data_IF_538674488482
#
_entry.id   IF_538674488482
#
_cell.length_a   1.000
_cell.length_b   1.000
_cell.length_c   1.000
_cell.angle_alpha   90.00
_cell.angle_beta   90.00
_cell.angle_gamma   90.00
#
_symmetry.space_group_name_H-M   'P 1'
#
loop_
_entity.id
_entity.type
_entity.pdbx_description
1 polymer ?
#
# COMPACT_ATOMS: atom_id res chain seq x y z
N UNK A 1 17.10 -17.88 -4.33
CA UNK A 1 16.03 -17.49 -3.06
C UNK A 1 14.87 -16.91 -3.97
N UNK A 2 15.00 -15.87 -5.16
CA UNK A 2 14.22 -15.61 -6.03
C UNK A 2 12.81 -16.72 -6.23
N UNK A 3 13.36 -18.12 -6.31
CA UNK A 3 12.24 -19.04 -6.36
C UNK A 3 11.48 -19.71 -5.70
N UNK A 4 12.63 -19.73 -4.70
CA UNK A 4 11.92 -19.99 -3.08
C UNK A 4 10.93 -18.99 -2.64
N UNK A 5 11.01 -17.78 -2.63
CA UNK A 5 10.18 -16.64 -2.47
C UNK A 5 8.55 -16.95 -3.27
N UNK A 6 9.09 -17.01 -4.64
CA UNK A 6 8.20 -17.46 -5.54
C UNK A 6 7.36 -18.57 -5.21
N UNK A 7 7.55 -19.81 -5.05
CA UNK A 7 7.28 -20.87 -3.93
C UNK A 7 6.30 -20.74 -2.71
N UNK A 8 6.94 -20.04 -1.61
CA UNK A 8 6.26 -19.60 -0.54
C UNK A 8 4.92 -18.32 -0.69
N UNK A 9 4.99 -17.99 -2.20
CA UNK A 9 3.92 -16.81 -1.92
C UNK A 9 3.00 -17.48 -2.66
N UNK A 10 3.01 -18.29 -3.96
CA UNK A 10 1.76 -19.67 -4.27
C UNK A 10 1.64 -20.18 -3.63
N UNK A 11 2.30 -20.82 -2.48
CA UNK A 11 1.60 -21.22 -1.27
C UNK A 11 0.33 -20.37 -0.70
N UNK A 12 0.88 -19.32 0.16
CA UNK A 12 0.27 -18.32 0.95
C UNK A 12 -0.79 -17.56 0.37
N UNK A 13 -0.58 -17.06 -0.79
CA UNK A 13 -1.96 -17.57 -1.73
C UNK A 13 -3.38 -18.32 -2.01
N UNK A 14 -2.07 -19.90 -2.10
CA UNK A 14 -3.08 -20.92 -1.91
C UNK A 14 -4.32 -20.87 -0.52
N UNK A 15 -3.43 -20.50 0.28
CA UNK A 15 -3.89 -20.44 1.85
C UNK A 15 -5.36 -19.09 2.18
N UNK A 16 -5.17 -17.89 1.90
CA UNK A 16 -6.21 -16.91 1.09
C UNK A 16 -7.14 -17.77 0.29
N UNK A 17 -6.73 -17.71 -0.76
CA UNK A 17 -7.82 -17.83 -2.44
C UNK A 17 -8.83 -19.07 -1.99
N UNK A 18 -7.70 -20.26 -1.38
CA UNK A 18 -8.79 -21.36 -1.06
C UNK A 18 -9.56 -21.83 0.00
N UNK A 19 -8.98 -21.41 1.21
CA UNK A 19 -9.27 -21.67 2.76
C UNK A 19 -9.67 -20.92 3.57
N UNK A 20 -10.02 -19.14 3.33
CA UNK A 20 -10.03 -17.78 3.46
C UNK A 20 -9.19 -17.65 4.45
N UNK A 21 -7.79 -18.20 4.51
CA UNK A 21 -7.39 -18.19 5.66
C UNK A 21 -6.40 -16.89 5.48
N UNK A 22 -5.76 -16.35 6.84
CA UNK A 22 -4.80 -15.43 6.84
C UNK A 22 -3.67 -15.50 5.48
N UNK A 23 -2.26 -14.46 5.06
CA UNK A 23 -1.88 -14.79 4.49
C UNK A 23 -0.69 -15.01 5.35
N UNK A 24 0.17 -16.23 5.17
CA UNK A 24 1.54 -16.59 6.04
C UNK A 24 2.42 -16.55 5.20
N UNK A 25 2.72 -15.31 4.47
CA UNK A 25 4.33 -15.24 3.70
C UNK A 25 5.44 -15.13 4.41
N UNK A 26 5.25 -14.28 5.34
CA UNK A 26 6.67 -14.33 6.69
C UNK A 26 6.67 -14.95 7.25
N UNK A 27 5.77 -15.51 7.79
CA UNK A 27 6.07 -17.10 8.36
C UNK A 27 6.75 -18.02 7.55
N UNK A 28 6.55 -18.29 6.55
CA UNK A 28 6.94 -19.58 5.42
C UNK A 28 8.98 -18.61 5.16
N UNK A 29 8.02 -17.78 5.05
CA UNK A 29 10.21 -17.21 4.68
C UNK A 29 11.44 -17.13 5.61
N UNK A 30 10.35 -16.27 7.02
CA UNK A 30 11.39 -16.97 8.21
C UNK A 30 11.32 -18.23 8.77
N UNK A 31 10.61 -19.32 8.25
CA UNK A 31 10.72 -20.55 8.45
C UNK A 31 11.85 -21.40 7.39
N UNK A 32 12.46 -20.70 6.28
CA UNK A 32 13.33 -21.33 5.51
C UNK A 32 14.63 -21.05 5.80
N UNK A 33 15.56 -22.00 5.52
CA UNK A 33 16.55 -21.39 6.29
C UNK A 33 17.58 -21.29 5.44
N UNK A 34 16.93 -21.04 3.99
CA UNK A 34 17.99 -20.73 2.86
C UNK A 34 17.79 -19.17 3.11
N UNK A 35 16.74 -18.48 3.92
CA UNK A 35 16.79 -16.83 3.76
C UNK A 35 17.71 -16.13 5.47
N UNK A 36 17.66 -17.22 5.94
CA UNK A 36 18.33 -16.68 7.35
C UNK A 36 18.42 -14.87 8.01
N UNK A 37 16.77 -15.12 7.90
CA UNK A 37 16.09 -13.83 8.40
C UNK A 37 15.34 -14.15 9.31
N UNK A 38 14.87 -13.33 10.38
CA UNK A 38 14.19 -13.21 11.45
C UNK A 38 12.68 -12.66 10.82
N UNK A 39 11.50 -13.48 11.32
CA UNK A 39 9.95 -12.81 11.44
C UNK A 39 10.01 -11.24 11.67
N UNK A 40 10.90 -10.87 12.86
CA UNK A 40 11.14 -9.10 12.98
C UNK A 40 12.13 -8.60 11.67
N UNK A 41 12.92 -9.15 11.17
CA UNK A 41 13.83 -8.40 10.30
C UNK A 41 13.20 -8.12 8.74
N UNK A 42 12.46 -9.62 9.13
CA UNK A 42 10.96 -9.09 7.64
C UNK A 42 10.18 -8.31 8.00
N UNK A 43 9.76 -7.88 9.18
CA UNK A 43 8.46 -7.37 9.34
C UNK A 43 9.13 -5.59 9.49
N UNK A 44 10.46 -5.74 10.24
CA UNK A 44 10.42 -4.66 9.82
C UNK A 44 11.12 -3.42 8.75
N UNK A 45 10.94 -4.55 7.34
CA UNK A 45 10.70 -3.90 6.22
C UNK A 45 9.65 -3.69 5.38
N UNK A 46 8.51 -3.95 6.19
CA UNK A 46 7.13 -3.97 6.00
C UNK A 46 6.35 -2.48 6.38
N UNK A 47 7.05 -1.32 6.40
CA UNK A 47 6.58 -0.10 6.93
C UNK A 47 5.93 0.40 5.45
N UNK A 48 4.66 0.67 5.92
CA UNK A 48 4.15 0.90 4.32
C UNK A 48 4.39 2.18 3.84
N UNK A 49 4.84 3.01 4.57
CA UNK A 49 5.58 4.36 3.59
C UNK A 49 6.59 4.47 3.30
N UNK A 50 7.40 3.17 3.42
CA UNK A 50 8.75 3.22 2.53
C UNK A 50 8.17 2.85 1.13
N UNK A 51 6.68 2.35 0.72
CA UNK A 51 6.68 1.54 -0.34
C UNK A 51 5.53 2.76 -1.36
N UNK A 52 5.19 3.82 -0.82
CA UNK A 52 4.66 5.24 -1.55
C UNK A 52 5.06 5.56 -2.48
N UNK A 53 6.54 5.77 -2.72
CA UNK A 53 7.43 6.72 -3.77
C UNK A 53 7.13 8.03 -3.44
N UNK A 54 7.04 8.76 -4.75
CA UNK A 54 6.95 10.07 -4.64
C UNK A 54 5.69 10.21 -4.49
N UNK A 55 4.46 9.90 -4.17
CA UNK A 55 3.18 9.43 -4.18
C UNK A 55 2.35 11.28 -3.11
N UNK A 56 3.38 11.31 -2.00
CA UNK A 56 3.20 12.03 -0.95
C UNK A 56 3.35 13.81 -1.96
N UNK A 57 4.70 13.61 -2.40
CA UNK A 57 5.17 15.29 -3.03
C UNK A 57 4.35 15.67 -4.18
N UNK A 58 4.04 14.30 -5.06
CA UNK A 58 3.25 14.77 -6.25
C UNK A 58 1.78 15.29 -6.17
N UNK A 59 0.97 14.52 -5.12
CA UNK A 59 0.20 14.78 -4.66
C UNK A 59 -0.03 16.80 -3.96
N UNK A 60 1.04 16.97 -3.59
CA UNK A 60 1.49 18.33 -2.92
C UNK A 60 1.50 19.57 -4.07
N UNK A 61 2.66 18.40 -4.94
CA UNK A 61 3.10 19.71 -6.07
C UNK A 61 1.53 19.62 -6.88
N UNK A 62 0.77 18.73 -7.09
CA UNK A 62 -0.55 18.74 -8.10
C UNK A 62 -1.25 19.97 -8.03
N UNK A 63 -1.50 19.27 -6.18
CA UNK A 63 -2.79 20.28 -5.31
C UNK A 63 -2.16 21.84 -5.47
N UNK A 64 -0.97 21.92 -4.94
CA UNK A 64 -0.50 23.37 -5.08
C UNK A 64 -0.33 23.94 -6.23
N UNK A 65 0.35 23.17 -7.32
CA UNK A 65 0.67 24.35 -8.46
C UNK A 65 -0.61 23.93 -9.61
N UNK A 66 -1.50 23.24 -9.29
CA UNK A 66 -2.68 22.90 -10.36
C UNK A 66 -4.45 23.51 -9.97
N UNK A 67 -4.42 22.98 -9.02
CA UNK A 67 -5.66 23.17 -8.34
C UNK A 67 -6.05 24.14 -7.59
N UNK A 68 -4.86 24.66 -6.03
CA UNK A 68 -5.37 25.73 -6.07
C UNK A 68 -5.71 26.79 -6.82
N UNK A 69 -4.49 27.17 -7.49
CA UNK A 69 -4.89 28.00 -9.00
C UNK A 69 -6.34 28.42 -9.84
N UNK A 70 -6.57 27.12 -9.76
CA UNK A 70 -8.18 26.55 -9.86
C UNK A 70 -9.18 26.84 -9.53
N UNK A 71 -9.14 26.65 -8.26
CA UNK A 71 -10.03 27.04 -7.15
C UNK A 71 -10.11 28.47 -6.56
N UNK A 72 -9.01 29.11 -7.09
CA UNK A 72 -8.42 31.08 -6.83
C UNK A 72 -9.42 31.34 -7.98
N UNK A 73 -9.93 30.93 -8.62
CA UNK A 73 -10.98 31.59 -9.93
C UNK A 73 -12.44 31.64 -9.56
N UNK A 74 -12.50 30.77 -8.76
CA UNK A 74 -14.08 30.32 -8.59
C UNK A 74 -14.73 30.39 -6.87
N UNK A 75 -13.56 31.22 -6.25
CA UNK A 75 -14.08 31.44 -4.47
C UNK A 75 -15.21 31.72 -4.11
N UNK A 76 -16.55 31.94 -5.10
CA UNK A 76 -17.50 32.01 -4.55
C UNK A 76 -18.48 31.01 -4.13
N UNK A 77 -18.19 29.97 -5.24
CA UNK A 77 -18.71 28.62 -5.50
C UNK A 77 -18.14 27.52 -5.28
N UNK A 78 -16.92 27.55 -4.30
CA UNK A 78 -16.07 26.66 -3.73
C UNK A 78 -17.06 26.73 -2.11
N UNK A 79 -18.05 27.42 -1.75
CA UNK A 79 -18.40 27.47 -0.22
C UNK A 79 -19.79 26.88 -0.53
N UNK A 80 -20.70 26.49 -1.59
CA UNK A 80 -21.61 25.92 -2.04
C UNK A 80 -21.30 24.71 -1.39
N UNK A 81 -22.44 24.34 -0.51
CA UNK A 81 -23.12 22.72 -0.08
C UNK A 81 -24.15 21.90 -1.37
N UNK A 82 -23.44 20.73 -1.46
CA UNK A 82 -24.53 20.49 -2.25
C UNK A 82 -25.22 19.88 -1.16
N UNK A 83 -26.77 19.89 -1.19
CA UNK A 83 -27.67 18.74 -0.82
C UNK A 83 -28.36 17.89 -1.62
N UNK A 84 -28.75 16.62 -1.44
CA UNK A 84 -29.05 15.60 -1.77
C UNK A 84 -30.62 15.40 -1.35
N UNK A 85 -31.58 15.94 -1.66
CA UNK A 85 -33.06 14.95 -1.41
C UNK A 85 -33.24 14.42 -2.12
N UNK A 86 -34.01 12.90 -1.56
CA UNK A 86 -34.24 11.53 -1.79
C UNK A 86 -35.85 11.94 -1.93
#
# INVERSE_FOLDING_TARGET
LHEKIREHAFEAAGQVKRHGRPNDLIKRIAGDPAFALSEEDLISSLDASAYVGRAPEQTEEFVGEYIRPVLARYVRQTKLRAELSV
#
